data_IF_127617799151
#
_entry.id   IF_127617799151
#
_cell.length_a   1.000
_cell.length_b   1.000
_cell.length_c   1.000
_cell.angle_alpha   90.00
_cell.angle_beta   90.00
_cell.angle_gamma   90.00
#
_symmetry.space_group_name_H-M   'P 1'
#
loop_
_entity.id
_entity.type
_entity.pdbx_description
1 polymer ?
#
# COMPACT_ATOMS: atom_id res chain seq x y z
N UNK A 1 -25.29 -8.63 -1.70
CA UNK A 1 -24.00 -8.80 -0.16
C UNK A 1 -23.83 -8.30 0.65
N UNK A 2 -24.43 -6.44 0.51
CA UNK A 2 -24.48 -5.75 2.12
C UNK A 2 -25.54 -6.17 3.03
N UNK A 3 -26.29 -6.23 2.27
CA UNK A 3 -28.13 -6.28 2.88
C UNK A 3 -28.62 -7.91 3.63
N UNK A 4 -27.26 -9.05 2.75
CA UNK A 4 -27.51 -10.17 3.38
C UNK A 4 -26.25 -10.09 4.49
N UNK A 5 -25.35 -9.71 4.67
CA UNK A 5 -24.34 -9.69 5.23
C UNK A 5 -25.34 -8.95 6.73
N UNK A 6 -25.98 -7.48 7.34
CA UNK A 6 -26.39 -7.12 8.28
C UNK A 6 -27.76 -7.62 8.82
N UNK A 7 -28.56 -8.33 7.93
CA UNK A 7 -29.49 -9.34 8.02
C UNK A 7 -29.14 -10.65 8.89
N UNK A 8 -27.74 -11.71 8.43
CA UNK A 8 -27.14 -12.64 8.64
C UNK A 8 -25.64 -13.10 9.35
N UNK A 9 -25.50 -11.94 9.37
CA UNK A 9 -23.88 -12.31 10.05
C UNK A 9 -23.76 -11.55 11.35
N UNK A 10 -22.89 -12.77 12.34
CA UNK A 10 -22.84 -12.08 13.80
C UNK A 10 -21.37 -11.75 13.74
N UNK A 11 -21.13 -11.34 14.57
CA UNK A 11 -19.42 -10.43 15.23
C UNK A 11 -18.69 -11.61 14.61
N UNK A 12 -17.69 -11.43 13.84
CA UNK A 12 -16.33 -12.71 13.64
C UNK A 12 -15.30 -12.58 15.01
N UNK A 13 -15.27 -13.92 14.91
CA UNK A 13 -14.04 -14.10 16.03
C UNK A 13 -14.08 -14.01 17.39
N UNK A 14 -15.27 -13.13 17.70
CA UNK A 14 -16.35 -13.21 19.12
C UNK A 14 -16.88 -14.39 19.93
N UNK A 15 -17.35 -15.24 18.96
CA UNK A 15 -18.65 -16.34 19.16
C UNK A 15 -18.38 -17.57 18.33
N UNK A 16 -19.47 -18.93 19.29
CA UNK A 16 -19.40 -19.99 18.07
C UNK A 16 -20.67 -20.38 17.65
N UNK A 17 -21.36 -19.05 17.66
CA UNK A 17 -22.33 -19.23 16.84
C UNK A 17 -22.78 -19.58 15.57
N UNK A 18 -23.11 -20.11 14.45
CA UNK A 18 -23.10 -19.86 13.33
C UNK A 18 -23.07 -18.69 12.42
N UNK A 19 -23.55 -18.11 13.08
CA UNK A 19 -23.77 -16.53 12.37
C UNK A 19 -22.31 -15.90 12.34
N UNK A 20 -21.52 -16.17 13.69
CA UNK A 20 -20.31 -15.66 14.04
C UNK A 20 -18.92 -16.35 13.40
N UNK A 21 -19.53 -17.69 12.95
CA UNK A 21 -18.73 -18.68 12.01
C UNK A 21 -18.93 -18.15 10.95
N UNK A 22 -19.95 -17.55 10.26
CA UNK A 22 -20.42 -17.90 8.70
C UNK A 22 -19.25 -16.36 8.57
N UNK A 23 -19.08 -15.25 9.55
CA UNK A 23 -18.85 -14.00 9.04
C UNK A 23 -17.30 -14.17 9.40
N UNK A 24 -16.74 -15.30 10.15
CA UNK A 24 -15.07 -14.97 10.58
C UNK A 24 -14.78 -15.97 8.95
N UNK A 25 -15.29 -17.01 8.61
CA UNK A 25 -15.51 -17.70 6.81
C UNK A 25 -14.81 -16.44 5.56
N UNK A 26 -16.09 -15.92 5.49
CA UNK A 26 -15.67 -15.16 4.71
C UNK A 26 -14.83 -13.97 4.73
N UNK A 27 -14.24 -13.35 5.97
CA UNK A 27 -13.34 -12.68 6.09
C UNK A 27 -12.12 -13.83 5.77
N UNK A 28 -11.74 -14.49 6.06
CA UNK A 28 -10.72 -15.55 6.13
C UNK A 28 -10.77 -15.74 4.29
N UNK A 29 -12.01 -16.32 3.81
CA UNK A 29 -11.65 -16.45 2.32
C UNK A 29 -11.36 -15.50 1.40
N UNK A 30 -11.96 -14.06 1.86
CA UNK A 30 -11.56 -13.26 1.28
C UNK A 30 -10.09 -12.36 1.43
N UNK A 31 -9.53 -13.12 2.69
CA UNK A 31 -7.96 -13.07 2.40
C UNK A 31 -7.14 -13.66 2.23
N UNK A 32 -7.58 -15.05 1.77
CA UNK A 32 -7.12 -16.03 0.66
C UNK A 32 -6.90 -15.30 -0.79
N UNK A 33 -8.42 -15.11 -0.99
CA UNK A 33 -8.43 -14.49 -2.21
C UNK A 33 -7.54 -13.57 -2.87
N UNK A 34 -7.39 -12.17 -2.17
CA UNK A 34 -6.61 -11.09 -1.96
C UNK A 34 -5.24 -11.45 -2.09
N UNK A 35 -4.65 -12.59 -1.18
CA UNK A 35 -3.61 -12.58 -1.05
C UNK A 35 -2.89 -13.86 -2.35
N UNK A 36 -3.70 -14.66 -2.98
CA UNK A 36 -3.95 -14.77 -4.42
C UNK A 36 -3.44 -13.72 -5.76
N UNK A 37 -4.21 -13.11 -5.53
CA UNK A 37 -4.86 -12.08 -6.23
C UNK A 37 -3.34 -11.28 -6.21
N UNK A 38 -3.04 -11.21 -4.95
CA UNK A 38 -1.36 -10.08 -5.03
C UNK A 38 -0.57 -10.80 -5.14
N UNK A 39 -0.43 -12.01 -5.19
CA UNK A 39 0.97 -12.75 -4.94
C UNK A 39 1.85 -13.12 -3.51
N UNK A 40 0.43 -12.60 -2.19
CA UNK A 40 1.07 -12.98 -1.23
C UNK A 40 1.46 -14.59 -0.77
N UNK A 41 2.29 -14.88 -0.18
CA UNK A 41 2.08 -15.84 0.64
C UNK A 41 1.10 -16.92 1.32
N UNK A 42 0.59 -16.07 2.00
CA UNK A 42 -0.78 -16.91 2.70
C UNK A 42 -1.45 -15.64 3.29
N UNK A 43 -3.05 -16.00 3.39
CA UNK A 43 -4.26 -15.06 3.83
C UNK A 43 -3.63 -14.07 5.25
N UNK A 44 -2.62 -14.52 6.02
CA UNK A 44 -2.46 -13.66 7.57
C UNK A 44 -1.48 -12.70 7.05
N UNK A 45 -0.87 -12.54 5.63
CA UNK A 45 -0.36 -11.32 5.30
C UNK A 45 -1.24 -10.34 4.81
N UNK A 46 -2.65 -10.89 5.04
CA UNK A 46 -3.73 -9.90 4.46
C UNK A 46 -4.63 -8.84 5.89
N UNK A 47 -4.24 -7.81 5.69
CA UNK A 47 -4.91 -6.95 6.91
C UNK A 47 -6.20 -5.81 6.29
N UNK A 48 -7.16 -5.90 6.83
CA UNK A 48 -8.36 -4.97 7.15
C UNK A 48 -8.24 -3.91 7.62
N UNK A 49 -8.27 -2.49 6.80
CA UNK A 49 -8.53 -1.11 7.30
C UNK A 49 -9.89 -0.65 7.41
N UNK A 50 -10.00 0.66 7.47
CA UNK A 50 -11.35 1.29 7.36
C UNK A 50 -10.86 1.88 5.76
N UNK A 51 -10.22 1.99 5.24
CA UNK A 51 -9.48 2.08 3.89
C UNK A 51 -8.59 2.81 3.26
N UNK A 52 -7.75 2.98 2.59
CA UNK A 52 -6.29 2.99 2.03
C UNK A 52 -5.93 3.80 2.82
N UNK A 53 -6.57 5.23 3.19
CA UNK A 53 -5.30 6.27 3.77
C UNK A 53 -5.09 5.98 5.18
N UNK A 54 -6.03 4.89 5.97
CA UNK A 54 -5.51 4.29 7.30
C UNK A 54 -4.67 3.50 7.05
N UNK A 55 -4.37 2.38 6.01
CA UNK A 55 -3.29 1.62 5.64
C UNK A 55 -2.05 2.33 5.38
N UNK A 56 -2.37 3.29 4.89
CA UNK A 56 -1.01 3.98 4.07
C UNK A 56 -0.55 5.09 5.27
N UNK A 57 -1.19 5.34 6.36
CA UNK A 57 -0.95 6.06 8.15
C UNK A 57 -0.08 5.07 8.64
N UNK A 58 -0.79 3.54 9.16
CA UNK A 58 -0.17 2.30 9.78
C UNK A 58 1.24 2.04 8.94
N UNK A 59 1.30 1.77 7.88
CA UNK A 59 2.56 2.05 7.32
C UNK A 59 3.82 2.92 7.30
N UNK A 60 3.41 3.72 7.23
CA UNK A 60 4.39 5.58 7.35
C UNK A 60 4.67 5.72 8.56
N UNK A 61 3.35 5.74 9.77
CA UNK A 61 3.56 5.97 10.88
C UNK A 61 4.68 4.44 11.81
N UNK A 62 4.11 3.35 11.42
CA UNK A 62 4.52 2.51 12.17
C UNK A 62 5.71 1.69 11.56
N UNK A 63 6.63 2.97 10.98
CA UNK A 63 8.19 2.03 10.22
C UNK A 63 8.91 3.08 10.28
N UNK A 64 8.08 4.52 10.15
CA UNK A 64 8.97 5.12 10.32
C UNK A 64 9.43 6.15 11.71
N UNK A 65 10.91 6.20 12.47
CA UNK A 65 10.90 7.19 13.19
C UNK A 65 11.67 8.26 13.10
N UNK A 66 11.86 9.34 14.33
CA UNK A 66 12.55 10.41 13.91
C UNK A 66 13.92 10.23 13.83
N UNK A 67 14.60 10.48 12.66
CA UNK A 67 16.31 9.96 12.04
C UNK A 67 16.22 9.00 11.46
N UNK A 68 15.10 8.98 10.63
CA UNK A 68 15.05 7.91 9.50
C UNK A 68 14.75 8.95 8.03
N UNK A 69 15.02 8.79 7.09
CA UNK A 69 15.11 9.24 5.72
C UNK A 69 13.72 8.23 4.52
N UNK A 70 13.16 9.15 4.49
CA UNK A 70 11.85 8.32 3.47
C UNK A 70 11.88 9.00 2.08
N UNK A 71 12.11 8.26 0.63
CA UNK A 71 12.12 8.73 -0.40
C UNK A 71 10.16 8.56 -1.40
N UNK A 72 9.71 9.45 -1.78
CA UNK A 72 8.51 9.54 -2.16
C UNK A 72 8.58 10.31 -3.48
N UNK A 73 7.53 10.53 -4.26
CA UNK A 73 7.34 11.33 -5.62
C UNK A 73 6.41 12.05 -5.36
N UNK A 74 6.35 13.29 -6.54
CA UNK A 74 5.04 14.35 -6.54
C UNK A 74 4.29 13.96 -6.68
N UNK A 75 4.26 12.28 -7.13
CA UNK A 75 3.11 12.11 -7.69
C UNK A 75 1.97 11.31 -7.16
N UNK A 76 2.21 11.62 -5.54
CA UNK A 76 1.07 10.78 -4.72
C UNK A 76 0.10 11.89 -4.28
N UNK A 77 -0.90 10.10 -3.51
CA UNK A 77 -1.98 11.60 -3.36
C UNK A 77 -1.48 11.98 -1.96
N UNK A 78 -2.91 12.78 -1.37
CA UNK A 78 -2.28 13.15 -0.13
C UNK A 78 -2.50 12.43 1.31
N UNK A 79 -3.53 11.54 1.05
CA UNK A 79 -3.32 9.78 1.91
C UNK A 79 -1.47 9.55 2.15
N UNK A 80 -0.99 9.56 0.99
CA UNK A 80 0.79 9.77 1.85
C UNK A 80 1.59 11.05 1.83
N UNK A 81 0.98 12.02 1.18
CA UNK A 81 2.11 13.00 1.11
C UNK A 81 1.58 13.78 3.02
N UNK A 82 0.56 13.81 3.59
CA UNK A 82 0.04 14.20 4.52
C UNK A 82 0.83 13.54 5.71
N UNK A 83 1.14 12.19 5.57
CA UNK A 83 1.17 11.49 7.20
C UNK A 83 2.85 12.28 6.85
N UNK A 84 3.46 11.55 6.00
CA UNK A 84 4.96 12.15 5.41
C UNK A 84 5.28 13.61 6.14
N UNK A 85 4.95 14.82 5.81
CA UNK A 85 4.64 15.80 5.86
C UNK A 85 4.96 15.95 7.56
N UNK A 86 3.85 15.15 8.33
CA UNK A 86 3.54 15.19 9.68
C UNK A 86 4.78 14.20 10.81
N UNK A 87 5.92 13.19 9.79
CA UNK A 87 6.80 12.23 10.13
C UNK A 87 7.96 13.34 10.16
N UNK A 88 8.06 14.31 9.07
CA UNK A 88 8.91 15.27 8.94
C UNK A 88 8.68 16.30 9.69
N UNK A 89 7.90 16.45 10.25
CA UNK A 89 8.00 17.68 11.65
C UNK A 89 8.23 17.27 12.78
N UNK A 90 8.17 15.65 13.18
CA UNK A 90 8.67 14.66 13.88
C UNK A 90 10.37 14.63 13.85
N UNK A 91 10.90 14.71 13.42
CA UNK A 91 12.49 14.94 13.00
C UNK A 91 12.80 13.56 11.42
N UNK A 92 12.03 13.04 10.81
CA UNK A 92 11.78 12.40 9.73
C UNK A 92 12.72 13.05 8.37
N UNK A 93 13.43 12.94 7.74
CA UNK A 93 14.37 13.67 6.53
C UNK A 93 12.97 12.96 5.10
N UNK A 94 12.75 13.84 4.74
CA UNK A 94 12.05 13.59 3.32
C UNK A 94 12.63 14.28 2.19
N UNK A 95 12.64 13.22 1.42
CA UNK A 95 13.02 13.66 -0.41
C UNK A 95 11.55 13.14 -0.90
N UNK A 96 11.37 14.54 -2.13
CA UNK A 96 10.09 14.08 -2.90
C UNK A 96 10.81 14.17 -3.98
N UNK A 97 10.97 13.17 -4.70
CA UNK A 97 11.18 12.71 -6.72
C UNK A 97 10.24 13.43 -7.38
N UNK A 98 10.68 14.28 -8.34
CA UNK A 98 10.32 14.97 -9.18
C UNK A 98 9.79 13.81 -10.26
N UNK A 99 9.12 14.41 -11.74
CA UNK A 99 8.99 14.04 -12.48
C UNK A 99 9.33 14.22 -14.04
N UNK A 100 9.77 13.23 -15.12
CA UNK A 100 9.75 13.83 -16.35
C UNK A 100 8.82 14.63 -17.26
N UNK A 101 9.01 15.09 -18.12
CA UNK A 101 8.14 15.43 -19.17
C UNK A 101 7.18 14.91 -19.96
N UNK A 102 6.72 13.60 -19.30
CA UNK A 102 5.97 12.66 -19.57
C UNK A 102 5.40 12.25 -18.55
N UNK A 103 5.39 12.98 -17.13
CA UNK A 103 5.07 12.54 -16.27
C UNK A 103 5.31 11.39 -15.48
N UNK A 104 6.53 10.68 -15.62
CA UNK A 104 7.11 9.49 -14.91
C UNK A 104 8.02 9.61 -13.82
N UNK A 105 8.26 9.50 -12.66
CA UNK A 105 9.11 9.82 -11.72
C UNK A 105 10.41 9.28 -11.93
N UNK A 106 11.37 10.45 -12.11
CA UNK A 106 12.89 9.94 -12.33
C UNK A 106 13.67 9.17 -11.42
N UNK A 107 13.71 7.91 -11.74
CA UNK A 107 14.01 6.51 -11.42
C UNK A 107 15.83 6.91 -10.86
N UNK A 108 16.40 7.43 -11.71
CA UNK A 108 18.14 7.82 -11.37
C UNK A 108 18.06 8.75 -10.39
N UNK A 109 17.28 9.71 -10.09
CA UNK A 109 17.09 10.85 -9.44
C UNK A 109 16.87 10.06 -7.67
N UNK A 110 15.48 9.23 -7.96
CA UNK A 110 15.44 8.05 -7.00
C UNK A 110 16.33 8.02 -6.16
N UNK A 111 17.22 6.78 -6.76
CA UNK A 111 18.46 6.06 -6.37
C UNK A 111 19.28 6.66 -5.89
N UNK A 112 20.00 8.10 -6.64
CA UNK A 112 20.36 9.43 -6.05
C UNK A 112 20.27 10.12 -5.13
N UNK A 113 18.94 9.90 -4.34
CA UNK A 113 18.40 10.71 -2.91
C UNK A 113 18.60 9.21 -1.80
N UNK A 114 18.91 8.15 -2.35
CA UNK A 114 19.32 7.00 -1.23
C UNK A 114 20.42 7.29 -0.28
N UNK A 115 20.37 7.88 0.98
CA UNK A 115 21.22 7.94 2.17
C UNK A 115 21.48 6.70 2.93
N UNK A 116 22.35 6.94 4.12
CA UNK A 116 22.68 5.85 4.91
C UNK A 116 21.64 5.55 6.12
N UNK A 117 21.07 6.50 5.88
CA UNK A 117 19.72 6.63 7.10
C UNK A 117 18.55 6.55 6.24
N UNK A 118 18.22 6.11 4.65
CA UNK A 118 17.06 6.19 4.27
C UNK A 118 16.24 4.30 4.68
N UNK A 119 15.44 4.80 5.17
CA UNK A 119 14.64 3.65 5.39
C UNK A 119 13.40 2.73 4.89
N UNK A 120 12.97 3.58 4.15
CA UNK A 120 11.45 3.43 2.99
C UNK A 120 11.70 4.03 1.61
N UNK A 121 11.28 3.69 0.96
CA UNK A 121 10.57 4.13 -0.20
C UNK A 121 9.09 3.96 -0.75
N UNK A 122 8.45 5.19 -0.63
CA UNK A 122 6.81 4.77 -0.71
C UNK A 122 6.34 5.65 -2.15
N UNK A 123 5.51 4.78 -3.10
CA UNK A 123 4.67 5.43 -4.13
C UNK A 123 3.98 4.89 -4.70
N UNK A 124 2.73 6.02 -5.65
CA UNK A 124 1.93 5.48 -6.32
C UNK A 124 1.81 4.62 -7.15
N UNK A 125 1.30 3.90 -7.68
CA UNK A 125 1.31 3.01 -8.34
C UNK A 125 0.51 3.55 -9.80
N UNK A 126 -0.44 4.21 -9.21
CA UNK A 126 -1.09 4.77 -10.65
C UNK A 126 -1.11 5.88 -9.67
N UNK A 127 -1.25 7.42 -10.57
CA UNK A 127 -1.83 8.55 -10.36
C UNK A 127 -2.93 8.97 -10.24
N UNK A 128 -4.01 8.93 -9.32
CA UNK A 128 -5.73 9.84 -9.92
C UNK A 128 -5.73 10.77 -10.12
N UNK A 129 -4.11 11.64 -10.49
CA UNK A 129 -4.24 13.14 -11.14
C UNK A 129 -4.13 13.06 -12.46
N UNK A 130 -2.84 12.56 -12.78
CA UNK A 130 -2.70 12.65 -14.12
C UNK A 130 -2.57 11.18 -15.23
N UNK A 131 -3.51 10.10 -14.59
CA UNK A 131 -3.43 8.81 -15.15
C UNK A 131 -2.21 8.22 -15.75
N UNK A 132 -1.14 8.39 -15.02
CA UNK A 132 0.11 7.87 -15.43
C UNK A 132 0.21 6.50 -14.41
N UNK A 133 0.73 5.54 -15.09
CA UNK A 133 0.74 4.39 -14.21
C UNK A 133 2.45 4.52 -14.03
N UNK A 134 3.09 3.84 -13.25
CA UNK A 134 4.37 3.88 -12.46
C UNK A 134 4.42 2.37 -12.71
N UNK A 135 5.53 2.22 -13.27
CA UNK A 135 6.01 0.85 -13.10
C UNK A 135 7.49 0.16 -11.68
N UNK A 136 6.55 -0.12 -11.00
CA UNK A 136 6.61 -0.01 -9.35
C UNK A 136 7.53 -1.03 -9.15
N UNK A 137 7.66 -1.97 -10.27
CA UNK A 137 8.60 -3.54 -10.44
C UNK A 137 10.23 -2.66 -10.54
N UNK A 138 10.33 -1.77 -11.09
CA UNK A 138 11.93 -1.32 -11.32
C UNK A 138 11.84 -0.26 -9.84
N UNK A 139 11.35 0.00 -9.34
CA UNK A 139 11.54 0.90 -8.07
C UNK A 139 11.57 -0.21 -7.07
N UNK A 140 11.45 -0.93 -6.90
CA UNK A 140 10.73 -2.51 -5.77
C UNK A 140 12.61 -3.05 -5.90
N UNK A 141 12.60 -3.71 -7.44
CA UNK A 141 14.36 -3.79 -7.45
C UNK A 141 15.19 -3.05 -7.21
N UNK A 142 15.19 -1.73 -6.80
CA UNK A 142 15.99 -0.50 -6.57
C UNK A 142 16.25 -0.58 -5.17
N UNK A 143 14.80 -0.27 -4.68
CA UNK A 143 14.63 -0.49 -2.92
C UNK A 143 15.32 -1.83 -2.86
N UNK A 144 14.91 -3.19 -3.24
CA UNK A 144 15.52 -4.25 -2.34
C UNK A 144 16.81 -4.53 -2.13
N UNK A 145 17.75 -3.64 -3.60
CA UNK A 145 18.91 -4.01 -3.90
C UNK A 145 19.81 -3.07 -2.32
N UNK A 146 19.48 -1.88 -2.41
CA UNK A 146 19.85 -1.33 -1.08
C UNK A 146 19.23 -1.49 0.62
N UNK A 147 18.57 -2.47 0.61
CA UNK A 147 17.67 -3.18 2.01
C UNK A 147 16.93 -2.15 2.18
N UNK A 148 15.65 -1.42 1.27
CA UNK A 148 14.95 -0.73 1.84
C UNK A 148 13.33 -1.61 1.71
N UNK A 149 12.74 -0.98 2.82
CA UNK A 149 11.36 -1.22 2.36
C UNK A 149 10.70 -0.02 1.65
N UNK A 150 9.96 -1.09 0.62
CA UNK A 150 9.13 -0.68 -0.34
C UNK A 150 7.60 -0.74 -0.30
N UNK A 151 7.01 0.57 -0.28
CA UNK A 151 5.56 0.68 0.18
C UNK A 151 4.64 1.13 -1.16
N UNK A 152 3.86 0.55 -1.69
CA UNK A 152 3.31 1.09 -2.84
C UNK A 152 1.93 1.43 -2.65
N UNK A 153 1.15 2.24 -3.07
CA UNK A 153 -0.34 2.89 -2.80
C UNK A 153 -0.64 2.48 -4.62
N UNK A 154 -1.64 1.43 -4.36
CA UNK A 154 -2.35 0.57 -5.09
C UNK A 154 -3.65 0.92 -5.55
N UNK A 155 -4.02 2.29 -4.46
CA UNK A 155 -5.61 2.57 -4.66
C UNK A 155 -6.41 2.53 -5.81
N UNK A 156 -5.79 2.88 -7.50
CA UNK A 156 -5.88 3.45 -8.50
C UNK A 156 -5.87 1.80 -9.18
N UNK A 157 -5.14 0.93 -9.42
CA UNK A 157 -4.43 -0.17 -9.77
C UNK A 157 -4.71 -1.30 -9.23
N UNK A 158 -5.08 -1.52 -7.76
CA UNK A 158 -5.63 -2.69 -7.45
C UNK A 158 -6.82 -3.27 -7.60
N UNK A 159 -6.89 -4.69 -8.56
CA UNK A 159 -8.00 -5.07 -9.48
C UNK A 159 -8.06 -4.91 -10.92
N UNK A 160 -7.09 -3.68 -11.14
CA UNK A 160 -7.18 -3.09 -12.52
C UNK A 160 -5.91 -3.65 -13.59
N UNK A 161 -5.13 -3.45 -13.05
CA UNK A 161 -3.29 -3.76 -13.61
C UNK A 161 -3.43 -5.01 -12.89
N UNK A 162 -2.30 -6.15 -13.09
CA UNK A 162 -1.78 -7.08 -12.31
C UNK A 162 -0.71 -6.77 -11.61
N UNK A 163 -1.05 -6.89 -9.85
CA UNK A 163 0.28 -6.92 -9.11
C UNK A 163 0.05 -8.16 -8.40
N UNK A 164 2.25 -8.25 -8.64
CA UNK A 164 2.64 -9.36 -7.79
C UNK A 164 3.06 -9.04 -6.89
N UNK A 165 2.73 -9.29 -5.60
CA UNK A 165 3.86 -8.23 -4.78
C UNK A 165 5.29 -9.23 -4.82
N UNK A 166 5.78 -10.13 -4.87
CA UNK A 166 6.84 -10.90 -4.40
C UNK A 166 7.62 -10.59 -6.13
N UNK A 167 7.48 -10.98 -7.03
CA UNK A 167 7.86 -10.40 -8.48
C UNK A 167 8.19 -9.06 -8.90
N UNK A 168 7.59 -8.52 -7.96
CA UNK A 168 7.89 -6.66 -7.82
C UNK A 168 8.47 -6.26 -6.58
N UNK A 169 8.67 -6.86 -5.87
CA UNK A 169 9.76 -6.60 -4.58
C UNK A 169 9.15 -5.35 -3.95
N UNK A 170 8.12 -5.82 -3.29
CA UNK A 170 6.95 -5.06 -2.74
C UNK A 170 6.06 -5.49 -1.57
N UNK A 171 7.33 -4.99 -0.55
CA UNK A 171 7.30 -5.09 0.94
C UNK A 171 5.59 -4.85 1.41
N UNK A 172 4.80 -3.77 0.91
CA UNK A 172 3.56 -3.18 1.86
C UNK A 172 2.86 -2.83 0.50
N UNK A 173 1.69 -3.44 0.12
CA UNK A 173 0.76 -2.86 -0.83
C UNK A 173 -0.52 -2.28 -0.13
N UNK A 174 -0.96 -1.13 -0.25
CA UNK A 174 -1.71 -0.72 0.26
C UNK A 174 -2.68 -0.30 -0.97
N UNK A 175 -4.17 -0.50 -0.29
CA UNK A 175 -5.31 -0.36 -1.61
C UNK A 175 -6.26 0.18 -1.07
N UNK A 176 -7.69 0.16 -2.11
CA UNK A 176 -9.08 -0.06 -1.70
C UNK A 176 -9.53 -0.84 -2.02
N UNK A 177 -10.96 -1.58 -1.41
CA UNK A 177 -11.75 -2.83 -2.18
C UNK A 177 -13.19 -1.68 -2.89
N UNK A 178 -13.38 -0.45 -2.86
CA UNK A 178 -14.34 0.01 -3.66
C UNK A 178 -14.11 1.22 -4.93
N UNK A 179 -13.24 0.29 -5.50
CA UNK A 179 -12.69 1.12 -6.47
C UNK A 179 -11.90 -0.33 -7.93
N UNK A 180 -10.78 -0.73 -8.53
CA UNK A 180 -10.85 -1.64 -9.18
C UNK A 180 -11.28 -2.83 -8.76
N UNK A 181 -11.27 -3.26 -7.37
CA UNK A 181 -11.87 -4.49 -6.91
C UNK A 181 -13.67 -4.80 -7.08
N UNK A 182 -14.13 -3.56 -7.27
CA UNK A 182 -15.74 -3.51 -7.36
C UNK A 182 -16.24 -3.80 -5.47
N UNK A 183 -15.94 -4.00 -4.91
CA UNK A 183 -16.71 -3.71 -3.71
C UNK A 183 -17.05 -2.88 -3.36
N UNK A 184 -18.59 -3.19 -1.99
CA UNK A 184 -19.19 -1.85 -1.56
C UNK A 184 -18.31 -0.28 -0.84
#
# INVERSE_FOLDING_TARGET
AVVSAMSSMGNAGRGASEAALSASRIIYDTREGLAKLFGAENARQIAFTSNSTESLNIAIKGILDPGDHVITTVLEHNSVLRPLYEMEKKGTELSVIGCNEKGMPDIAAMEAAIKENTKMIICTNGSNLTGNYVDVAVIGKMAHKHGLIFVVDASQTAGVFPIDVQKMDIDILCFTGHKGLLGP
#
